data_IF_320172412284
#
_entry.id   IF_320172412284
#
_cell.length_a   1.000
_cell.length_b   1.000
_cell.length_c   1.000
_cell.angle_alpha   90.00
_cell.angle_beta   90.00
_cell.angle_gamma   90.00
#
_symmetry.space_group_name_H-M   'P 1'
#
loop_
_entity.id
_entity.type
_entity.pdbx_description
1 polymer ?
#
# COMPACT_ATOMS: atom_id res chain seq x y z
N UNK A 1 -12.64 -6.09 21.80
CA UNK A 1 -13.78 -5.97 20.63
C UNK A 1 -13.02 -4.61 20.01
N UNK A 2 -12.51 -4.21 18.90
CA UNK A 2 -12.46 -2.79 18.43
C UNK A 2 -14.10 -2.55 18.17
N UNK A 3 -14.44 -1.35 18.98
CA UNK A 3 -14.98 -0.39 18.50
C UNK A 3 -15.49 0.64 17.44
N UNK A 4 -16.19 0.55 17.10
CA UNK A 4 -16.46 2.03 15.97
C UNK A 4 -14.96 2.48 15.70
N UNK A 5 -14.73 2.77 16.74
CA UNK A 5 -13.79 3.79 17.31
C UNK A 5 -12.30 4.40 16.71
N UNK A 6 -11.87 2.18 17.41
CA UNK A 6 -10.67 1.77 16.54
C UNK A 6 -10.70 2.39 14.83
N UNK A 7 -11.29 1.51 14.87
CA UNK A 7 -11.35 1.87 12.85
C UNK A 7 -11.49 3.15 12.61
N UNK A 8 -11.73 3.67 12.75
CA UNK A 8 -12.13 5.35 12.58
C UNK A 8 -10.50 5.92 12.68
N UNK A 9 -9.79 5.87 13.90
CA UNK A 9 -8.53 6.58 13.96
C UNK A 9 -7.94 5.18 13.25
N UNK A 10 -7.81 4.25 12.83
CA UNK A 10 -6.97 3.25 12.08
C UNK A 10 -6.76 4.02 10.28
N UNK A 11 -8.27 4.17 10.26
CA UNK A 11 -8.67 4.75 8.61
C UNK A 11 -8.33 6.26 8.63
N UNK A 12 -8.36 7.26 9.40
CA UNK A 12 -8.01 8.40 9.48
C UNK A 12 -6.63 9.13 8.80
N UNK A 13 -5.70 8.78 8.77
CA UNK A 13 -4.09 8.87 7.54
C UNK A 13 -4.65 8.25 6.28
N UNK A 14 -5.38 7.70 5.78
CA UNK A 14 -5.85 6.75 4.89
C UNK A 14 -7.02 8.06 4.23
N UNK A 15 -7.49 8.20 4.89
CA UNK A 15 -8.75 9.50 4.50
C UNK A 15 -8.13 10.61 4.23
N UNK A 16 -6.95 11.23 4.69
CA UNK A 16 -6.03 12.16 5.09
C UNK A 16 -5.48 12.09 3.43
N UNK A 17 -5.03 11.15 2.70
CA UNK A 17 -4.35 10.78 1.76
C UNK A 17 -5.29 10.03 0.76
N UNK A 18 -6.80 10.68 0.62
CA UNK A 18 -7.58 10.17 -0.15
C UNK A 18 -7.45 10.16 -1.54
N UNK A 19 -7.05 12.06 -1.62
CA UNK A 19 -6.61 12.42 -3.16
C UNK A 19 -5.03 12.32 -3.85
N UNK A 20 -4.45 10.95 -2.88
CA UNK A 20 -2.92 10.93 -3.51
C UNK A 20 -3.46 10.29 -4.97
N UNK A 21 -2.28 10.67 -5.74
CA UNK A 21 -2.68 9.77 -7.50
C UNK A 21 -2.46 8.40 -7.19
N UNK A 22 -1.94 8.14 -6.53
CA UNK A 22 -1.90 6.28 -6.66
C UNK A 22 -1.36 5.87 -4.99
N UNK A 23 -2.28 4.73 -4.78
CA UNK A 23 -2.43 3.71 -3.97
C UNK A 23 -1.99 2.78 -3.88
N UNK A 24 -1.57 1.82 -2.88
CA UNK A 24 -0.98 0.16 -3.19
C UNK A 24 -1.96 0.09 -1.81
N UNK A 25 -2.35 -1.38 -2.07
CA UNK A 25 -2.41 -2.37 -1.11
C UNK A 25 -1.67 -3.16 -0.66
N UNK A 26 -2.27 -4.08 0.52
CA UNK A 26 -0.98 -4.71 1.55
C UNK A 26 -2.18 -6.57 1.44
N UNK A 27 -1.11 -7.10 1.80
CA UNK A 27 -1.35 -8.73 1.26
C UNK A 27 -1.99 -9.06 2.85
N UNK A 28 -2.96 -8.53 3.55
CA UNK A 28 -2.83 -8.42 4.98
C UNK A 28 -4.77 -9.05 4.91
N UNK A 29 -5.06 -10.22 6.01
CA UNK A 29 -5.82 -10.39 6.29
C UNK A 29 -6.93 -9.04 7.35
N UNK A 30 -7.86 -8.76 6.98
CA UNK A 30 -8.35 -7.95 8.39
C UNK A 30 -9.81 -8.70 8.60
N UNK A 31 -9.90 -9.46 9.58
CA UNK A 31 -11.16 -10.28 9.76
C UNK A 31 -12.22 -9.50 9.80
N UNK A 32 -12.30 -8.08 10.43
CA UNK A 32 -13.29 -7.63 11.17
C UNK A 32 -14.15 -6.90 9.51
N UNK A 33 -13.46 -7.02 8.34
CA UNK A 33 -14.35 -6.99 6.79
C UNK A 33 -14.28 -7.75 5.91
N UNK A 34 -13.20 -8.90 6.13
CA UNK A 34 -12.90 -9.92 5.64
C UNK A 34 -12.25 -11.04 6.07
N UNK A 35 -12.36 -12.28 6.60
CA UNK A 35 -11.64 -13.42 7.19
C UNK A 35 -11.11 -14.10 5.95
N UNK A 36 -11.47 -14.24 5.07
CA UNK A 36 -11.33 -15.32 3.82
C UNK A 36 -9.96 -14.64 2.95
N UNK A 37 -10.09 -13.34 2.73
CA UNK A 37 -9.37 -12.91 1.91
C UNK A 37 -8.24 -12.00 2.50
N UNK A 38 -6.80 -12.12 1.72
CA UNK A 38 -6.34 -10.67 1.76
C UNK A 38 -6.99 -8.90 1.34
N UNK A 39 -6.48 -8.15 2.14
CA UNK A 39 -6.95 -7.04 0.86
C UNK A 39 -7.07 -7.05 -0.23
N UNK A 40 -5.97 -7.05 -0.87
CA UNK A 40 -5.47 -7.20 -2.08
C UNK A 40 -6.56 -7.82 -3.01
N UNK A 41 -7.12 -9.11 -2.19
CA UNK A 41 -7.99 -10.13 -3.38
C UNK A 41 -9.66 -9.96 -2.51
N UNK A 42 -9.77 -9.15 -1.55
CA UNK A 42 -11.14 -9.00 -1.27
C UNK A 42 -11.81 -7.77 -2.07
N UNK A 43 -13.31 -8.00 -2.85
CA UNK A 43 -14.02 -7.02 -3.03
C UNK A 43 -14.56 -6.29 -2.32
N UNK A 44 -14.55 -6.78 -1.19
CA UNK A 44 -15.39 -6.17 0.00
C UNK A 44 -14.56 -5.09 0.21
N UNK A 45 -13.29 -5.32 0.51
CA UNK A 45 -12.30 -4.45 1.26
C UNK A 45 -11.27 -3.10 0.47
N UNK A 46 -11.01 -3.43 -1.12
CA UNK A 46 -11.35 -2.84 -2.39
C UNK A 46 -12.37 -1.78 -2.14
N UNK A 47 -13.72 -2.63 -2.55
CA UNK A 47 -14.58 -1.10 -2.83
C UNK A 47 -15.30 -0.39 -2.00
N UNK A 48 -15.65 -1.33 -0.52
CA UNK A 48 -16.74 -0.93 0.00
C UNK A 48 -15.55 0.38 1.71
N UNK A 49 -14.13 -0.24 1.67
CA UNK A 49 -13.07 0.87 2.38
C UNK A 49 -12.71 1.52 1.58
N UNK A 50 -11.80 0.79 0.69
CA UNK A 50 -10.90 2.18 -0.04
C UNK A 50 -11.60 3.06 -0.67
N UNK A 51 -12.25 2.40 -1.61
CA UNK A 51 -13.21 3.24 -2.60
C UNK A 51 -14.56 4.06 -2.06
N UNK A 52 -14.60 3.17 -0.95
CA UNK A 52 -16.06 4.14 -0.72
C UNK A 52 -15.99 4.62 0.78
N UNK A 53 -15.20 4.39 1.86
CA UNK A 53 -15.09 4.57 3.28
C UNK A 53 -13.91 5.55 3.40
N UNK A 54 -12.84 5.39 2.43
CA UNK A 54 -11.80 6.10 2.92
C UNK A 54 -11.94 7.36 1.50
N UNK A 55 -12.70 7.12 0.20
CA UNK A 55 -12.92 7.90 -0.50
C UNK A 55 -11.71 7.92 -1.39
N UNK A 56 -10.75 7.09 -1.23
CA UNK A 56 -9.73 7.37 -2.55
C UNK A 56 -10.18 6.77 -3.72
N UNK A 57 -9.90 8.45 -4.83
CA UNK A 57 -9.92 8.32 -6.07
C UNK A 57 -8.63 8.35 -6.82
N UNK A 58 -7.36 7.63 -6.56
CA UNK A 58 -6.74 7.54 -7.56
C UNK A 58 -6.26 5.94 -8.22
N UNK A 59 -5.40 5.87 -8.77
CA UNK A 59 -4.84 4.36 -9.29
C UNK A 59 -4.34 3.84 -8.30
N UNK A 60 -5.34 2.37 -7.94
CA UNK A 60 -4.57 1.55 -6.75
C UNK A 60 -3.85 0.59 -7.39
N UNK A 61 -3.18 0.06 -7.26
CA UNK A 61 -2.04 -1.19 -7.36
C UNK A 61 -2.01 -2.08 -6.39
N UNK A 62 -2.01 -3.09 -6.77
CA UNK A 62 -1.64 -4.41 -5.47
C UNK A 62 -0.22 -4.09 -5.44
N UNK A 63 0.37 -4.51 -4.08
CA UNK A 63 1.53 -5.25 -3.66
C UNK A 63 2.16 -6.19 -4.45
N UNK A 64 3.00 -6.65 -4.29
CA UNK A 64 4.05 -7.65 -4.82
C UNK A 64 3.34 -8.54 -5.18
N UNK A 65 2.90 -8.77 -6.30
CA UNK A 65 2.27 -10.86 -6.56
C UNK A 65 2.93 -11.90 -6.04
N UNK A 66 4.44 -11.66 -5.97
CA UNK A 66 5.31 -12.73 -5.87
C UNK A 66 5.42 -12.96 -4.84
N UNK A 67 5.00 -12.51 -3.67
CA UNK A 67 5.12 -12.24 -1.90
C UNK A 67 3.75 -13.58 -1.70
N UNK A 68 4.87 -14.29 -0.45
CA UNK A 68 4.70 -15.86 -0.21
C UNK A 68 3.31 -15.70 0.74
N UNK A 69 2.31 -14.21 0.97
CA UNK A 69 1.17 -14.29 1.37
C UNK A 69 0.09 -15.30 0.41
N UNK A 70 0.03 -14.50 -0.98
CA UNK A 70 -0.60 -15.41 -2.11
C UNK A 70 -0.51 -16.48 -2.12
N UNK A 71 -2.14 -17.61 -2.70
CA UNK A 71 -1.91 -18.32 -3.22
C UNK A 71 -1.49 -18.59 -4.67
N UNK A 72 -1.70 -19.78 -5.50
CA UNK A 72 -1.22 -19.72 -6.80
C UNK A 72 -0.13 -19.52 -7.04
N UNK A 73 0.09 -19.61 -8.43
CA UNK A 73 0.48 -18.83 -9.67
C UNK A 73 0.83 -17.72 -9.73
N UNK A 74 1.39 -16.56 -9.81
CA UNK A 74 1.95 -15.20 -10.20
C UNK A 74 0.69 -14.78 -11.20
N UNK A 75 0.41 -15.39 -12.29
CA UNK A 75 -0.63 -15.20 -13.34
C UNK A 75 -1.73 -15.05 -13.12
N UNK A 76 -2.10 -15.74 -12.03
CA UNK A 76 -3.81 -16.29 -11.20
C UNK A 76 -4.07 -15.38 -10.27
N UNK A 77 -2.73 -14.54 -9.90
CA UNK A 77 -2.94 -14.00 -8.57
C UNK A 77 -2.96 -12.39 -9.14
N UNK A 78 -2.52 -12.01 -10.43
CA UNK A 78 -2.61 -10.89 -10.83
C UNK A 78 -4.14 -10.63 -11.52
N UNK A 79 -5.14 -11.82 -11.79
CA UNK A 79 -6.23 -11.80 -12.84
C UNK A 79 -7.32 -11.55 -11.47
N UNK A 80 -6.99 -12.53 -10.59
CA UNK A 80 -7.79 -12.02 -8.85
C UNK A 80 -7.91 -10.76 -8.31
N UNK A 81 -6.37 -10.15 -8.41
CA UNK A 81 -6.55 -9.05 -7.66
C UNK A 81 -6.90 -7.48 -8.70
N UNK A 82 -6.86 -7.73 -10.17
CA UNK A 82 -7.82 -7.44 -10.92
C UNK A 82 -8.87 -7.32 -10.72
N UNK A 83 -9.73 -8.64 -10.50
CA UNK A 83 -11.15 -8.57 -10.32
C UNK A 83 -11.55 -8.36 -9.34
N UNK A 84 -10.68 -8.36 -7.91
CA UNK A 84 -11.44 -7.96 -6.76
C UNK A 84 -11.43 -6.43 -7.12
N UNK A 85 -10.44 -5.76 -7.94
CA UNK A 85 -10.95 -4.72 -7.90
C UNK A 85 -9.70 -3.24 -7.96
N UNK A 86 -8.18 -3.89 -7.78
CA UNK A 86 -7.25 -3.66 -8.01
C UNK A 86 -7.27 -2.79 -9.79
N UNK A 87 -6.38 -1.45 -9.84
CA UNK A 87 -6.44 -1.57 -11.33
C UNK A 87 -5.01 -1.69 -11.98
N UNK A 88 -3.91 -2.19 -11.28
CA UNK A 88 -2.59 -2.90 -11.67
C UNK A 88 -2.20 -3.70 -10.75
N UNK A 89 -1.72 -4.73 -11.75
CA UNK A 89 -0.97 -5.67 -11.08
C UNK A 89 0.31 -5.73 -11.19
N UNK A 90 0.53 -5.99 -10.01
CA UNK A 90 2.44 -5.47 -9.67
C UNK A 90 2.76 -6.98 -9.49
N UNK A 91 4.26 -7.08 -10.44
CA UNK A 91 5.28 -8.35 -10.56
C UNK A 91 6.55 -7.38 -10.24
N UNK A 92 7.63 -7.55 -9.69
CA UNK A 92 8.75 -6.98 -9.40
C UNK A 92 9.73 -7.38 -9.50
N UNK A 93 9.70 -8.87 -9.53
CA UNK A 93 10.93 -9.73 -10.05
C UNK A 93 11.57 -9.88 -11.67
N UNK A 94 10.71 -9.91 -12.50
CA UNK A 94 10.94 -9.02 -14.16
C UNK A 94 11.29 -10.46 -14.62
N UNK A 95 10.73 -11.75 -14.25
CA UNK A 95 10.48 -13.10 -15.03
C UNK A 95 10.35 -13.09 -16.39
N UNK A 96 10.71 -12.83 -17.13
CA UNK A 96 9.59 -13.12 -18.76
C UNK A 96 8.37 -13.46 -18.98
N UNK A 97 8.94 -15.10 -18.54
CA UNK A 97 7.85 -16.03 -18.84
C UNK A 97 6.34 -15.51 -17.54
N UNK A 98 6.95 -15.42 -16.54
CA UNK A 98 5.74 -14.25 -15.44
C UNK A 98 5.08 -13.40 -16.33
N UNK A 99 5.87 -12.45 -16.73
CA UNK A 99 5.12 -11.42 -17.58
C UNK A 99 4.73 -11.88 -18.48
N UNK A 100 4.88 -12.44 -19.53
CA UNK A 100 4.28 -13.15 -20.28
C UNK A 100 2.64 -13.75 -20.00
N UNK A 101 2.84 -15.01 -18.90
CA UNK A 101 1.62 -15.45 -18.36
C UNK A 101 0.88 -14.42 -17.79
N UNK A 102 0.99 -13.12 -17.32
CA UNK A 102 0.58 -12.11 -16.99
C UNK A 102 -0.47 -11.35 -17.84
N UNK A 103 0.84 -11.23 -18.98
CA UNK A 103 0.00 -10.65 -20.01
C UNK A 103 -1.12 -11.65 -21.11
N UNK A 104 -0.83 -12.37 -20.27
CA UNK A 104 -2.42 -13.02 -21.80
C UNK A 104 -3.19 -13.83 -21.15
N UNK A 105 -3.95 -13.21 -19.46
CA UNK A 105 -4.24 -13.57 -18.72
C UNK A 105 -5.06 -12.50 -18.32
N UNK A 106 -4.89 -11.36 -18.01
CA UNK A 106 -5.25 -10.17 -17.79
C UNK A 106 -6.02 -9.49 -18.94
N UNK A 107 -6.92 -8.94 -18.46
CA UNK A 107 -8.10 -8.28 -19.52
C UNK A 107 -7.57 -6.85 -19.84
N UNK A 108 -7.97 -6.33 -20.72
CA UNK A 108 -7.17 -4.41 -21.28
C UNK A 108 -7.44 -3.93 -20.30
N UNK A 109 -6.76 -2.45 -19.86
CA UNK A 109 -6.67 -1.64 -18.77
C UNK A 109 -8.33 -0.88 -19.06
N UNK A 110 -9.04 -0.72 -17.76
CA UNK A 110 -10.75 -0.17 -18.09
C UNK A 110 -9.93 1.60 -18.13
N UNK A 111 -11.15 1.79 -18.61
CA UNK A 111 -11.17 3.80 -18.92
C UNK A 111 -10.61 4.41 -17.90
N UNK A 112 -11.52 3.97 -17.17
CA UNK A 112 -11.28 4.61 -15.20
C UNK A 112 -10.25 4.30 -15.04
N UNK A 113 -9.69 3.04 -14.80
CA UNK A 113 -7.85 2.98 -14.58
C UNK A 113 -6.90 3.89 -15.73
N UNK A 114 -7.48 3.93 -16.99
CA UNK A 114 -6.59 4.47 -17.85
C UNK A 114 -6.56 5.89 -17.50
N UNK A 115 -7.61 6.80 -16.83
CA UNK A 115 -7.62 8.36 -16.77
C UNK A 115 -6.98 8.40 -15.39
N UNK A 116 -6.82 7.61 -13.98
CA UNK A 116 -6.13 7.55 -12.99
C UNK A 116 -4.31 7.52 -13.04
N UNK A 117 -4.16 6.65 -14.34
CA UNK A 117 -2.92 6.18 -14.33
C UNK A 117 -2.29 7.72 -15.55
N UNK A 118 -3.07 8.12 -16.39
CA UNK A 118 -2.24 9.22 -17.15
C UNK A 118 -2.77 10.60 -15.99
N UNK A 119 -3.82 10.63 -14.95
CA UNK A 119 -3.21 12.03 -14.13
C UNK A 119 -2.43 11.55 -13.24
N UNK A 120 -1.89 10.56 -12.77
CA UNK A 120 -0.79 10.20 -12.15
C UNK A 120 0.74 10.42 -12.65
N UNK A 121 0.61 9.99 -14.27
CA UNK A 121 1.90 10.04 -14.66
C UNK A 121 2.18 11.67 -15.18
N UNK A 122 0.92 12.61 -15.32
CA UNK A 122 1.30 13.85 -15.62
C UNK A 122 1.17 14.96 -14.53
N UNK A 123 2.00 14.15 -13.28
CA UNK A 123 1.84 15.02 -11.88
C UNK A 123 3.38 15.70 -12.22
N UNK A 124 3.96 16.74 -11.31
CA UNK A 124 4.96 17.37 -12.35
C UNK A 124 6.04 16.62 -11.39
N UNK A 125 7.26 16.84 -11.90
CA UNK A 125 8.69 15.94 -10.70
C UNK A 125 8.63 17.56 -10.16
N UNK A 126 9.01 17.40 -9.03
CA UNK A 126 9.46 18.82 -8.41
C UNK A 126 11.13 18.97 -8.48
N UNK A 127 11.37 19.82 -8.53
CA UNK A 127 12.80 20.39 -8.90
C UNK A 127 13.75 19.88 -7.53
N UNK A 128 14.41 19.49 -7.91
CA UNK A 128 15.69 18.95 -6.52
C UNK A 128 15.99 20.21 -5.85
N UNK A 129 15.60 20.18 -4.45
CA UNK A 129 16.11 20.97 -3.65
C UNK A 129 16.89 20.60 -2.85
N UNK A 130 18.29 20.91 -2.54
CA UNK A 130 19.59 20.91 -2.25
C UNK A 130 19.40 20.81 -0.52
N UNK A 131 19.01 22.55 -0.33
CA UNK A 131 19.09 22.58 1.11
C UNK A 131 18.11 21.95 1.47
N UNK A 132 16.81 21.87 1.04
CA UNK A 132 15.75 21.02 2.03
C UNK A 132 16.26 19.67 2.05
N UNK A 133 16.69 18.90 1.33
CA UNK A 133 17.30 17.64 1.84
C UNK A 133 18.31 17.80 2.88
N UNK A 134 19.23 18.67 2.86
CA UNK A 134 20.00 18.76 3.92
C UNK A 134 19.42 19.21 5.12
N UNK A 135 18.37 20.04 5.10
CA UNK A 135 17.65 20.26 6.47
C UNK A 135 16.60 18.74 7.04
N UNK A 136 16.15 17.96 5.93
CA UNK A 136 15.69 16.94 6.62
C UNK A 136 17.04 16.19 6.91
N UNK A 137 17.93 15.79 6.20
CA UNK A 137 18.85 15.17 6.90
C UNK A 137 19.19 15.17 7.75
N UNK A 138 19.45 16.25 8.60
CA UNK A 138 20.06 17.14 9.83
C UNK A 138 18.61 16.59 10.48
N UNK A 139 18.04 16.88 10.34
CA UNK A 139 16.23 16.91 11.38
C UNK A 139 16.55 15.04 11.52
N UNK A 140 16.07 14.59 10.50
CA UNK A 140 16.24 12.99 10.72
C UNK A 140 17.38 12.44 11.84
N UNK A 141 18.14 12.44 11.90
CA UNK A 141 19.67 12.57 12.61
C UNK A 141 19.21 12.95 14.10
N UNK A 142 18.84 14.15 14.03
CA UNK A 142 18.33 14.94 15.37
C UNK A 142 17.12 13.98 15.87
N UNK A 143 16.34 13.33 15.61
CA UNK A 143 14.79 12.72 15.49
C UNK A 143 15.62 11.06 16.17
N UNK A 144 16.46 10.71 15.66
CA UNK A 144 17.43 9.31 16.00
C UNK A 144 18.09 9.02 16.84
N UNK A 145 19.10 10.08 17.23
CA UNK A 145 19.59 10.44 18.45
C UNK A 145 18.64 10.84 19.89
N UNK A 146 17.60 11.27 19.79
CA UNK A 146 16.53 11.22 20.85
C UNK A 146 15.69 9.74 21.27
N UNK A 147 15.86 9.10 19.79
CA UNK A 147 15.06 7.65 20.20
C UNK A 147 16.47 6.53 21.09
N UNK A 148 17.79 6.92 20.34
CA UNK A 148 18.65 5.89 21.20
C UNK A 148 19.07 6.54 22.58
N UNK A 149 18.67 7.56 22.69
CA UNK A 149 18.91 8.19 24.19
C UNK A 149 17.70 8.20 24.83
N UNK A 150 16.09 7.34 24.89
CA UNK A 150 15.59 6.99 25.41
C UNK A 150 15.16 5.29 25.07
N UNK A 151 15.94 4.85 24.58
CA UNK A 151 16.47 3.33 24.52
C UNK A 151 17.19 2.76 25.79
N UNK A 152 18.57 3.94 26.12
CA UNK A 152 19.49 3.69 27.44
C UNK A 152 18.74 4.18 28.55
N UNK A 153 17.66 4.89 28.58
CA UNK A 153 16.65 5.45 29.77
C UNK A 153 15.97 3.73 30.41
N UNK A 154 15.61 3.27 29.41
CA UNK A 154 14.70 2.21 29.72
C UNK A 154 15.35 0.64 30.13
N UNK A 155 17.07 0.66 29.39
CA UNK A 155 17.59 -0.39 29.57
C UNK A 155 17.86 -0.61 30.59
N UNK A 156 18.50 0.55 32.05
CA UNK A 156 19.16 0.35 32.78
C UNK A 156 18.56 -0.14 34.48
N UNK A 157 16.96 -0.37 34.30
CA UNK A 157 16.41 -1.07 35.30
C UNK A 157 15.75 -2.18 35.50
N UNK A 158 17.10 -3.53 35.29
CA UNK A 158 17.27 -5.13 35.56
C UNK A 158 18.54 -5.05 35.62
N UNK A 159 18.56 -5.08 36.75
CA UNK A 159 20.24 -5.25 37.42
C UNK A 159 20.11 -5.41 38.35
N UNK A 160 19.47 -5.43 39.58
CA UNK A 160 19.80 -5.98 41.23
C UNK A 160 18.85 -6.51 42.25
N UNK A 161 18.69 -7.99 41.96
CA UNK A 161 18.31 -8.39 43.43
C UNK A 161 18.37 -10.23 42.95
#
# INVERSE_FOLDING_TARGET
>A
FPTRRSSDLDLAPFRALKNAAMGMTGHVVYDVWDDQHTATMSPYVLNNIIRQNIGFDGLLMSDDLDMNALQGDVATRALRCVEAGCDIALNCWGRLDEMRAIADMLPEITQAARAWLDRAMALPVPAFDADRLAYLLDKRDQLLALADTSAKLTGGATGAA
#
